data_IF_595637409013
#
_entry.id   IF_595637409013
#
_cell.length_a   1.000
_cell.length_b   1.000
_cell.length_c   1.000
_cell.angle_alpha   90.00
_cell.angle_beta   90.00
_cell.angle_gamma   90.00
#
_symmetry.space_group_name_H-M   'P 1'
#
loop_
_entity.id
_entity.type
_entity.pdbx_description
1 polymer ?
#
# COMPACT_ATOMS: atom_id res chain seq x y z
N UNK A 1 10.00 -2.09 24.42
CA UNK A 1 8.69 -2.47 23.56
C UNK A 1 8.37 -1.90 22.48
N UNK A 2 7.90 -2.90 21.73
CA UNK A 2 7.90 -2.88 20.50
C UNK A 2 6.06 -2.03 20.31
N UNK A 3 5.84 -1.08 19.77
CA UNK A 3 4.58 -0.44 19.84
C UNK A 3 3.67 -0.88 19.63
N UNK A 4 2.21 -1.45 20.27
CA UNK A 4 1.55 -2.26 19.56
C UNK A 4 0.75 -2.49 18.39
N UNK A 5 0.28 -0.84 17.88
CA UNK A 5 0.18 -0.15 16.45
C UNK A 5 1.57 -1.11 15.65
N UNK A 6 2.49 -1.14 15.50
CA UNK A 6 3.41 -1.60 14.91
C UNK A 6 3.11 -2.95 14.73
N UNK A 7 3.10 -3.66 15.60
CA UNK A 7 3.09 -5.25 15.92
C UNK A 7 1.44 -5.49 14.83
N UNK A 8 0.05 -4.75 15.24
CA UNK A 8 -0.57 -4.89 14.99
C UNK A 8 -1.06 -4.88 12.61
N UNK A 9 0.07 -3.36 12.60
CA UNK A 9 0.23 -3.22 11.12
C UNK A 9 1.14 -4.50 10.44
N UNK A 10 1.79 -5.41 11.43
CA UNK A 10 2.49 -6.29 10.96
C UNK A 10 1.83 -7.48 10.62
N UNK A 11 1.30 -7.71 11.23
CA UNK A 11 -0.02 -8.66 11.41
C UNK A 11 -1.14 -8.92 10.48
N UNK A 12 -2.00 -7.37 9.95
CA UNK A 12 -2.39 -6.82 9.20
C UNK A 12 -1.79 -7.60 7.92
N UNK A 13 -0.59 -7.06 7.26
CA UNK A 13 0.27 -7.15 6.35
C UNK A 13 0.24 -8.47 5.96
N UNK A 14 0.42 -9.14 6.79
CA UNK A 14 0.64 -10.68 6.87
C UNK A 14 -0.66 -11.47 6.19
N UNK A 15 -1.76 -11.09 6.92
CA UNK A 15 -3.14 -11.08 6.90
C UNK A 15 -3.50 -10.75 5.30
N UNK A 16 -3.27 -10.03 4.82
CA UNK A 16 -3.61 -9.52 3.84
C UNK A 16 -2.82 -10.38 2.50
N UNK A 17 -1.74 -10.25 2.83
CA UNK A 17 -0.77 -11.20 1.62
C UNK A 17 -1.12 -12.60 1.61
N UNK A 18 -1.76 -13.06 2.78
CA UNK A 18 -1.84 -14.61 2.66
C UNK A 18 -3.00 -14.90 2.43
N UNK A 19 -4.02 -13.69 2.37
CA UNK A 19 -5.96 -13.62 1.89
C UNK A 19 -5.78 -14.35 0.76
N UNK A 20 -6.96 -15.30 0.38
CA UNK A 20 -7.39 -16.08 -0.86
C UNK A 20 -7.84 -14.98 -1.57
N UNK A 21 -7.13 -14.16 -3.01
CA UNK A 21 -7.92 -13.57 -3.55
C UNK A 21 -8.50 -14.18 -4.86
N UNK A 22 -9.67 -14.11 -4.84
CA UNK A 22 -10.47 -14.44 -5.81
C UNK A 22 -11.27 -13.06 -6.91
N UNK A 23 -11.95 -13.96 -8.45
CA UNK A 23 -12.07 -12.44 -8.98
C UNK A 23 -12.70 -11.93 -8.30
N UNK A 24 -13.90 -12.56 -7.71
CA UNK A 24 -14.93 -11.72 -6.78
C UNK A 24 -14.67 -10.12 -5.95
N UNK A 25 -13.30 -10.84 -5.35
CA UNK A 25 -12.96 -9.19 -4.41
C UNK A 25 -12.85 -8.55 -5.36
N UNK A 26 -11.80 -8.71 -6.53
CA UNK A 26 -11.59 -7.69 -7.30
C UNK A 26 -12.86 -7.09 -8.18
N UNK A 27 -13.56 -7.87 -8.23
CA UNK A 27 -15.10 -7.17 -9.20
C UNK A 27 -15.90 -6.22 -7.70
N UNK A 28 -15.89 -6.86 -6.65
CA UNK A 28 -16.32 -6.08 -5.30
C UNK A 28 -15.53 -4.62 -5.36
N UNK A 29 -13.98 -4.40 -5.30
CA UNK A 29 -13.17 -3.50 -5.41
C UNK A 29 -13.58 -2.32 -6.85
N UNK A 30 -14.13 -3.06 -7.83
CA UNK A 30 -13.96 -1.94 -9.06
C UNK A 30 -15.02 -1.40 -8.88
N UNK A 31 -16.12 -2.41 -8.47
CA UNK A 31 -17.81 -1.49 -8.31
C UNK A 31 -17.70 -0.93 -6.86
N UNK A 32 -16.66 -0.83 -6.30
CA UNK A 32 -16.85 0.06 -4.70
C UNK A 32 -15.75 0.85 -5.51
N UNK A 33 -15.16 0.96 -6.29
CA UNK A 33 -14.25 2.31 -7.14
C UNK A 33 -15.30 3.23 -7.80
N UNK A 34 -15.86 2.42 -8.31
CA UNK A 34 -16.97 3.43 -9.50
C UNK A 34 -18.22 3.92 -9.33
N UNK A 35 -18.55 3.26 -7.64
CA UNK A 35 -19.48 3.92 -7.04
C UNK A 35 -18.56 5.36 -6.19
N UNK A 36 -17.33 5.06 -5.55
CA UNK A 36 -16.64 6.45 -4.73
C UNK A 36 -16.43 7.54 -6.01
N UNK A 37 -15.92 7.09 -7.24
CA UNK A 37 -15.76 8.13 -8.30
C UNK A 37 -16.43 8.48 -9.50
N UNK A 38 -17.15 8.04 -8.90
CA UNK A 38 -18.55 8.13 -9.92
C UNK A 38 -19.13 9.64 -10.92
N UNK A 39 -18.93 10.91 -10.42
CA UNK A 39 -18.65 11.91 -11.11
C UNK A 39 -17.10 12.55 -11.31
N UNK A 40 -15.91 11.82 -11.36
CA UNK A 40 -15.06 11.57 -12.30
C UNK A 40 -14.53 10.97 -13.10
N UNK A 41 -14.98 11.20 -14.39
CA UNK A 41 -14.57 10.71 -15.88
C UNK A 41 -13.72 10.28 -16.22
N UNK A 42 -11.92 11.09 -15.40
CA UNK A 42 -10.67 10.63 -15.72
C UNK A 42 -10.51 9.22 -14.92
N UNK A 43 -10.91 9.45 -14.08
CA UNK A 43 -10.62 7.91 -13.12
C UNK A 43 -11.54 6.87 -13.21
N UNK A 44 -13.04 6.98 -13.41
CA UNK A 44 -13.78 6.13 -14.16
C UNK A 44 -13.07 5.19 -15.80
N UNK A 45 -12.96 6.20 -16.44
CA UNK A 45 -11.76 5.96 -17.77
C UNK A 45 -10.51 4.67 -16.94
N UNK A 46 -10.08 5.52 -15.88
CA UNK A 46 -8.64 4.19 -15.50
C UNK A 46 -9.31 3.28 -14.51
N UNK A 47 -10.51 3.02 -13.81
CA UNK A 47 -11.08 1.87 -13.67
C UNK A 47 -11.33 1.00 -14.95
N UNK A 48 -12.14 2.02 -15.65
CA UNK A 48 -12.43 0.61 -16.95
C UNK A 48 -10.88 -0.18 -17.31
N UNK A 49 -9.73 0.99 -17.88
CA UNK A 49 -8.69 0.73 -18.33
C UNK A 49 -7.97 -0.51 -17.17
N UNK A 50 -8.33 -0.26 -16.11
CA UNK A 50 -8.04 -1.29 -14.57
C UNK A 50 -8.28 -2.84 -15.25
N UNK A 51 -9.96 -2.77 -15.59
CA UNK A 51 -11.16 -4.09 -15.08
C UNK A 51 -10.32 -4.55 -17.16
N UNK A 52 -10.73 -3.59 -18.23
CA UNK A 52 -10.44 -3.93 -19.62
C UNK A 52 -9.08 -5.01 -19.85
N UNK A 53 -8.41 -4.20 -19.55
CA UNK A 53 -6.91 -4.69 -20.29
C UNK A 53 -5.82 -5.62 -19.52
N UNK A 54 -6.53 -6.58 -18.79
CA UNK A 54 -6.15 -7.17 -17.86
C UNK A 54 -4.96 -6.77 -16.90
N UNK A 55 -5.09 -6.62 -15.94
CA UNK A 55 -4.08 -6.13 -14.74
C UNK A 55 -2.86 -6.38 -15.08
N UNK A 56 -2.29 -7.54 -16.03
CA UNK A 56 -1.31 -8.07 -16.29
C UNK A 56 -0.59 -6.98 -17.42
N UNK A 57 -0.61 -5.71 -18.07
CA UNK A 57 -0.03 -5.22 -18.95
C UNK A 57 0.68 -3.95 -18.32
N UNK A 58 0.63 -3.40 -16.67
CA UNK A 58 0.51 -2.67 -16.39
C UNK A 58 0.65 -3.36 -15.49
N UNK A 59 1.97 -2.92 -14.37
CA UNK A 59 2.87 -3.57 -13.56
C UNK A 59 2.42 -2.71 -12.05
N UNK A 60 2.09 -3.85 -10.67
CA UNK A 60 1.55 -3.44 -9.57
C UNK A 60 1.88 -2.53 -9.21
N UNK A 61 3.29 -2.17 -9.42
CA UNK A 61 4.36 -0.55 -8.94
C UNK A 61 3.89 0.42 -9.53
N UNK A 62 3.72 0.33 -11.37
CA UNK A 62 3.28 1.40 -12.24
C UNK A 62 1.70 1.93 -11.54
N UNK A 63 1.02 0.78 -11.25
CA UNK A 63 -0.50 1.51 -10.61
C UNK A 63 -0.46 1.79 -9.16
N UNK A 64 0.35 1.24 -8.13
CA UNK A 64 0.83 1.91 -7.07
C UNK A 64 1.49 3.58 -7.38
N UNK A 65 2.45 3.79 -8.14
CA UNK A 65 2.93 4.77 -8.52
C UNK A 65 2.34 5.93 -8.88
N UNK A 66 1.56 5.50 -10.07
CA UNK A 66 0.13 6.60 -11.17
C UNK A 66 -0.37 7.37 -10.04
N UNK A 67 -0.60 8.70 -10.32
CA UNK A 67 -1.80 8.84 -9.72
C UNK A 67 -3.12 8.73 -9.96
N UNK A 68 -3.74 7.39 -9.27
CA UNK A 68 -5.12 7.07 -9.89
C UNK A 68 -5.79 6.81 -8.89
N UNK A 69 -7.19 6.28 -9.00
CA UNK A 69 -7.60 5.62 -7.90
C UNK A 69 -7.10 4.57 -6.85
N UNK A 70 -6.10 3.74 -7.46
CA UNK A 70 -5.39 2.55 -7.04
C UNK A 70 -4.65 3.30 -6.25
N UNK A 71 -3.96 3.66 -6.06
CA UNK A 71 -3.13 4.45 -5.24
C UNK A 71 -3.37 5.70 -4.36
N UNK A 72 -4.43 5.98 -4.72
CA UNK A 72 -5.37 6.80 -3.68
C UNK A 72 -6.23 6.10 -2.84
N UNK A 73 -6.78 4.98 -3.32
CA UNK A 73 -7.45 4.57 -2.30
C UNK A 73 -6.19 3.33 -1.53
N UNK A 74 -5.46 3.26 -1.57
CA UNK A 74 -4.33 2.36 -1.02
C UNK A 74 -4.12 3.01 0.27
N UNK A 75 -3.45 4.73 0.14
CA UNK A 75 -3.07 5.45 0.68
C UNK A 75 -4.30 5.92 2.03
N UNK A 76 -5.28 6.32 1.08
CA UNK A 76 -6.50 6.31 2.19
C UNK A 76 -6.62 5.31 2.79
N UNK A 77 -6.42 3.61 2.91
CA UNK A 77 -7.16 2.47 3.36
C UNK A 77 -6.15 2.54 4.52
N UNK A 78 -4.88 2.81 4.33
CA UNK A 78 -3.83 2.73 4.88
C UNK A 78 -3.62 4.00 6.06
N UNK A 79 -4.26 5.12 5.77
CA UNK A 79 -4.09 6.28 6.59
C UNK A 79 -5.20 6.02 7.67
N UNK A 80 -6.58 5.30 7.19
CA UNK A 80 -7.65 5.33 7.96
C UNK A 80 -7.69 4.21 8.55
N UNK A 81 -6.96 3.41 8.59
CA UNK A 81 -6.91 1.67 8.82
C UNK A 81 -8.30 1.15 8.39
N UNK A 82 -8.83 1.68 7.62
CA UNK A 82 -10.11 1.27 6.88
C UNK A 82 -10.01 -0.31 6.64
N UNK A 83 -10.46 -1.22 6.97
CA UNK A 83 -9.99 -3.05 6.68
C UNK A 83 -10.99 -3.16 5.64
N UNK A 84 -12.05 -2.98 5.38
CA UNK A 84 -12.86 -3.08 4.35
C UNK A 84 -12.09 -2.90 3.10
N UNK A 85 -12.18 -1.48 3.14
CA UNK A 85 -11.11 -1.59 1.59
C UNK A 85 -9.81 -2.19 1.32
N UNK A 86 -9.34 -2.10 2.68
CA UNK A 86 -7.54 -2.95 2.42
C UNK A 86 -7.73 -4.49 2.35
N UNK A 87 -8.62 -5.05 2.46
CA UNK A 87 -9.35 -6.28 2.20
C UNK A 87 -9.96 -6.28 0.88
N UNK A 88 -10.59 -5.66 0.62
CA UNK A 88 -10.64 -5.49 -1.53
C UNK A 88 -9.87 -5.06 -2.02
N UNK A 89 -8.87 -4.57 -1.43
CA UNK A 89 -7.45 -4.20 -1.92
C UNK A 89 -6.54 -5.09 -2.01
N UNK A 90 -6.55 -6.29 -1.14
CA UNK A 90 -5.60 -7.56 -0.45
C UNK A 90 -5.03 -7.75 -1.66
N UNK A 91 -5.46 -8.55 -2.81
CA UNK A 91 -5.16 -8.75 -3.93
C UNK A 91 -4.15 -8.16 -4.78
N UNK A 92 -3.93 -6.93 -4.28
CA UNK A 92 -3.11 -6.08 -5.36
C UNK A 92 -2.03 -5.24 -4.28
N UNK A 93 -2.09 -5.40 -3.20
CA UNK A 93 -1.51 -5.54 -2.24
C UNK A 93 -0.43 -6.75 -2.23
N UNK A 94 -0.88 -8.02 -1.97
CA UNK A 94 -0.33 -8.94 -2.21
C UNK A 94 0.81 -8.99 -3.67
N UNK A 95 0.23 -8.70 -4.51
CA UNK A 95 1.04 -8.71 -5.99
C UNK A 95 1.71 -7.98 -6.13
N UNK A 96 1.60 -6.13 -5.51
CA UNK A 96 2.43 -5.18 -5.23
C UNK A 96 3.55 -5.80 -4.27
N UNK A 97 3.70 -6.41 -3.12
CA UNK A 97 4.79 -6.86 -2.28
C UNK A 97 5.29 -7.80 -2.89
N UNK A 98 4.76 -8.86 -3.92
CA UNK A 98 5.18 -9.68 -4.28
C UNK A 98 6.47 -9.22 -5.66
N UNK A 99 5.84 -8.09 -6.82
CA UNK A 99 6.50 -7.45 -7.52
C UNK A 99 7.88 -6.86 -6.93
N UNK A 100 7.49 -6.37 -5.49
CA UNK A 100 8.94 -5.39 -4.92
C UNK A 100 10.08 -6.69 -4.20
N UNK A 101 9.70 -7.52 -3.94
CA UNK A 101 10.26 -8.83 -3.41
C UNK A 101 11.04 -9.22 -4.79
N UNK A 102 10.62 -9.77 -5.96
CA UNK A 102 10.91 -10.26 -6.99
C UNK A 102 12.34 -9.26 -7.76
N UNK A 103 11.61 -7.88 -7.69
CA UNK A 103 12.84 -6.90 -8.29
C UNK A 103 14.35 -6.49 -7.35
N UNK A 104 14.13 -6.78 -5.94
CA UNK A 104 14.96 -6.84 -4.86
C UNK A 104 15.74 -7.84 -5.22
N UNK A 105 15.32 -9.51 -5.40
CA UNK A 105 15.80 -10.60 -5.71
C UNK A 105 16.61 -10.59 -6.85
N UNK A 106 16.16 -10.18 -8.10
CA UNK A 106 16.63 -9.93 -9.05
C UNK A 106 17.58 -8.63 -9.21
N UNK A 107 17.83 -8.11 -8.23
CA UNK A 107 18.68 -6.79 -8.44
C UNK A 107 19.87 -7.09 -8.28
N UNK A 108 21.28 -7.06 -9.10
CA UNK A 108 22.52 -7.35 -8.66
C UNK A 108 23.33 -6.76 -7.64
N UNK A 109 22.55 -5.54 -7.41
CA UNK A 109 23.55 -4.32 -6.39
C UNK A 109 22.54 -4.50 -4.91
N UNK A 110 23.29 -5.25 -4.33
CA UNK A 110 22.52 -4.98 -2.80
C UNK A 110 23.44 -4.44 -1.81
N UNK A 111 23.87 -3.20 -2.12
CA UNK A 111 24.61 -1.74 -1.75
C UNK A 111 23.44 -1.06 -1.10
N UNK A 112 24.01 -0.44 0.13
CA UNK A 112 23.27 0.09 0.93
C UNK A 112 22.93 1.53 0.54
N UNK A 113 21.62 1.89 -0.18
CA UNK A 113 20.67 3.13 -0.36
C UNK A 113 21.09 3.62 0.33
N UNK A 114 21.54 5.04 0.33
CA UNK A 114 21.16 6.36 1.61
C UNK A 114 19.87 7.17 0.74
N UNK A 115 18.78 6.98 1.41
CA UNK A 115 16.99 7.49 0.97
C UNK A 115 16.79 9.09 1.73
N UNK A 116 16.05 9.83 1.51
CA UNK A 116 15.76 10.68 2.84
C UNK A 116 14.26 11.04 2.18
N UNK A 117 13.53 10.96 3.24
CA UNK A 117 12.30 11.11 3.45
C UNK A 117 11.07 11.79 4.81
N UNK A 118 10.94 13.04 4.25
CA UNK A 118 10.29 13.81 5.03
C UNK A 118 8.98 13.46 6.27
N UNK A 119 8.94 13.43 6.86
CA UNK A 119 7.96 12.85 7.96
C UNK A 119 7.22 14.34 9.07
N UNK A 120 6.10 14.32 8.87
CA UNK A 120 5.48 15.63 10.26
C UNK A 120 5.47 14.61 11.52
N UNK A 121 5.62 15.24 12.58
CA UNK A 121 5.98 14.44 13.72
C UNK A 121 5.31 16.06 15.04
N UNK A 122 4.79 15.20 15.92
CA UNK A 122 4.66 16.20 17.12
C UNK A 122 6.15 16.07 17.82
N UNK A 123 5.84 17.27 18.49
CA UNK A 123 6.90 17.65 19.45
C UNK A 123 7.26 16.25 20.76
N UNK A 124 6.49 15.54 21.10
CA UNK A 124 6.46 14.41 21.98
C UNK A 124 7.11 13.37 20.81
N UNK A 125 6.59 13.05 19.45
CA UNK A 125 7.23 11.96 19.03
C UNK A 125 9.07 12.71 18.66
N UNK A 126 9.23 13.77 18.33
CA UNK A 126 10.68 14.53 18.26
C UNK A 126 11.46 13.99 19.88
N UNK A 127 11.05 14.50 20.66
CA UNK A 127 11.48 13.99 22.12
C UNK A 127 11.72 12.21 22.21
N UNK A 128 10.96 11.75 21.22
CA UNK A 128 11.37 10.56 22.09
C UNK A 128 12.57 9.82 21.38
N UNK A 129 12.52 10.47 19.87
CA UNK A 129 13.47 10.37 18.84
C UNK A 129 14.78 10.61 19.70
N UNK A 130 15.21 11.94 19.84
CA UNK A 130 16.26 11.92 21.07
C UNK A 130 16.64 11.59 22.25
N UNK A 131 15.75 10.76 22.36
CA UNK A 131 15.87 9.97 24.25
C UNK A 131 16.65 8.55 23.48
N UNK A 132 15.86 8.09 22.26
CA UNK A 132 16.57 6.61 21.32
C UNK A 132 17.56 6.87 20.55
N UNK A 133 18.52 7.76 20.39
CA UNK A 133 19.45 7.94 19.58
C UNK A 133 20.77 6.78 19.68
N UNK A 134 20.86 6.30 18.55
CA UNK A 134 21.62 5.29 18.30
C UNK A 134 20.57 3.60 18.75
N UNK A 135 19.32 3.62 18.97
CA UNK A 135 18.50 2.52 19.23
C UNK A 135 17.62 2.60 17.77
N UNK A 136 16.72 1.30 18.04
CA UNK A 136 16.19 0.97 16.95
C UNK A 136 15.21 1.21 16.55
N UNK A 137 13.91 1.94 15.45
CA UNK A 137 13.42 2.87 15.64
C UNK A 137 12.35 2.25 14.91
N UNK A 138 10.95 1.83 14.75
CA UNK A 138 9.92 1.26 14.01
C UNK A 138 8.95 2.76 13.91
N UNK A 139 8.32 3.01 12.53
CA UNK A 139 7.33 3.75 12.27
C UNK A 139 6.05 3.21 11.80
N UNK A 140 4.86 3.32 11.91
CA UNK A 140 3.81 3.21 11.50
C UNK A 140 3.31 4.06 10.39
N UNK A 141 4.32 4.45 9.60
CA UNK A 141 3.69 5.24 8.30
C UNK A 141 4.96 4.43 7.36
N UNK A 142 3.11 4.82 6.00
CA UNK A 142 3.51 4.14 4.86
C UNK A 142 4.11 4.96 3.51
#
# INVERSE_FOLDING_TARGET
ELEQSFTCALLLKEILINSESNEQIKQEFIKFSRFYYEKNSNELNLIDLFEKNNYNQITPIEWYTRECFISSMIHRALRLYDIEILYKLAFFIRDLHKQINDSYLQSTDHQKLTVYYGLGISNDQFTKLNMNINDLISFNTF
#
